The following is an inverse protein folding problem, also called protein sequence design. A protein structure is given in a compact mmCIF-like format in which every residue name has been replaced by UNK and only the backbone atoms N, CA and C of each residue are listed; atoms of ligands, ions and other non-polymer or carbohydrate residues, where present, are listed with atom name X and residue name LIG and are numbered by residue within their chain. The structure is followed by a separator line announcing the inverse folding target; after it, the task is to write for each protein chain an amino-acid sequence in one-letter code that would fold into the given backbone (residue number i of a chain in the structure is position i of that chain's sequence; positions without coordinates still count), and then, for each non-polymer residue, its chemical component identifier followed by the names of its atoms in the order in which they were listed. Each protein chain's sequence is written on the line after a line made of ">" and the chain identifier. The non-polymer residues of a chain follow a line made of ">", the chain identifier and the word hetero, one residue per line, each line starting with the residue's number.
data_IF_172268619919
#
_entry.id   IF_172268619919
#
_cell.length_a   1.000
_cell.length_b   1.000
_cell.length_c   1.000
_cell.angle_alpha   90.00
_cell.angle_beta   90.00
_cell.angle_gamma   90.00
#
_symmetry.space_group_name_H-M   'P 1'
#
loop_
_entity.id
_entity.type
_entity.pdbx_description
1 polymer ?
#
# COMPACT_ATOMS: atom_id res chain seq x y z
N UNK A 1 -0.62 -8.06 -8.11
CA UNK A 1 -1.48 -9.10 -8.97
C UNK A 1 -2.34 -8.22 -9.56
N UNK A 2 -2.42 -9.23 -10.37
CA UNK A 2 -3.15 -8.50 -12.12
C UNK A 2 -4.47 -8.49 -11.59
N UNK A 3 -4.85 -8.25 -12.08
CA UNK A 3 -6.58 -8.83 -12.35
C UNK A 3 -6.60 -10.14 -13.49
N UNK A 4 -5.23 -10.42 -13.90
CA UNK A 4 -5.12 -11.24 -14.73
C UNK A 4 -4.93 -12.46 -13.94
N UNK A 5 -4.69 -12.58 -12.27
CA UNK A 5 -4.56 -14.00 -11.66
C UNK A 5 -5.94 -14.27 -11.15
N UNK A 6 -7.04 -13.52 -11.31
CA UNK A 6 -8.70 -13.35 -10.74
C UNK A 6 -9.03 -14.01 -12.56
N UNK A 7 -8.79 -13.90 -13.56
CA UNK A 7 -9.27 -14.16 -14.36
C UNK A 7 -8.73 -15.37 -15.35
N UNK A 8 -7.95 -16.17 -14.41
CA UNK A 8 -6.89 -17.23 -14.34
C UNK A 8 -6.11 -17.13 -15.88
N UNK A 9 -5.53 -16.07 -15.99
CA UNK A 9 -4.32 -15.68 -17.02
C UNK A 9 -5.05 -15.52 -18.51
N UNK A 10 -6.15 -14.86 -18.42
CA UNK A 10 -6.68 -14.57 -20.16
C UNK A 10 -6.27 -13.00 -20.11
N UNK A 11 -6.35 -12.20 -18.72
CA UNK A 11 -6.10 -10.62 -19.20
C UNK A 11 -4.81 -10.68 -18.87
N UNK A 12 -4.00 -9.49 -20.15
CA UNK A 12 -2.87 -9.39 -20.56
C UNK A 12 -3.30 -7.87 -20.22
N UNK A 13 -1.87 -7.01 -19.84
CA UNK A 13 -1.68 -5.87 -19.82
C UNK A 13 -1.20 -5.06 -21.53
N UNK A 14 -2.04 -4.57 -21.72
CA UNK A 14 -1.86 -3.49 -22.92
C UNK A 14 -0.34 -3.18 -23.43
N UNK A 15 0.60 -3.32 -24.24
CA UNK A 15 1.93 -3.51 -24.25
C UNK A 15 2.43 -1.96 -23.98
N UNK A 16 1.61 -1.00 -24.23
CA UNK A 16 1.99 -0.02 -23.51
C UNK A 16 1.99 0.71 -22.14
N UNK A 17 1.47 -0.64 -21.74
CA UNK A 17 0.96 -0.62 -19.95
C UNK A 17 2.52 -1.21 -18.85
N UNK A 18 2.52 -2.21 -20.05
CA UNK A 18 4.00 -3.12 -19.75
C UNK A 18 5.04 -2.54 -19.06
N UNK A 19 5.39 -1.87 -19.30
CA UNK A 19 6.92 -1.02 -18.91
C UNK A 19 6.47 0.13 -18.27
N UNK A 20 5.25 1.08 -18.37
CA UNK A 20 4.91 1.94 -17.08
C UNK A 20 5.49 1.89 -15.53
N UNK A 21 6.42 2.70 -15.18
CA UNK A 21 7.70 2.33 -14.37
C UNK A 21 7.22 3.94 -13.86
N UNK A 22 7.11 4.36 -12.18
CA UNK A 22 7.25 5.55 -11.42
C UNK A 22 8.67 5.78 -12.06
N UNK A 23 8.94 7.17 -12.19
CA UNK A 23 10.23 7.48 -12.72
C UNK A 23 10.79 8.75 -11.44
N UNK A 24 11.59 8.29 -10.29
CA UNK A 24 12.57 8.88 -9.12
C UNK A 24 13.32 9.13 -9.02
N UNK A 25 14.48 10.10 -8.66
CA UNK A 25 15.87 10.27 -8.61
C UNK A 25 16.48 8.97 -8.63
N UNK A 26 17.38 9.24 -9.09
CA UNK A 26 18.61 8.71 -8.52
C UNK A 26 19.45 8.68 -7.46
N UNK A 27 19.26 7.80 -6.32
CA UNK A 27 19.54 8.05 -5.01
C UNK A 27 21.04 7.04 -4.46
N UNK A 28 22.93 8.13 -4.85
CA UNK A 28 23.88 7.22 -4.65
C UNK A 28 23.69 6.13 -3.22
N UNK A 29 23.56 6.89 -2.39
CA UNK A 29 23.40 5.81 -0.98
C UNK A 29 21.60 5.82 -0.79
N UNK A 30 20.92 5.00 -1.67
CA UNK A 30 19.47 4.72 -0.92
C UNK A 30 19.17 4.50 0.38
N UNK A 31 18.45 4.67 1.17
CA UNK A 31 17.71 3.97 2.40
C UNK A 31 16.97 2.98 1.92
N UNK A 32 16.16 2.95 3.46
CA UNK A 32 14.85 2.10 2.87
C UNK A 32 14.16 2.51 2.08
N UNK A 33 13.35 4.10 2.23
CA UNK A 33 12.17 4.33 1.97
C UNK A 33 12.47 4.85 0.00
N UNK A 34 13.91 4.83 0.11
CA UNK A 34 14.22 5.28 -1.39
C UNK A 34 14.73 3.88 -2.35
N UNK A 35 14.94 2.82 -1.21
CA UNK A 35 14.62 0.99 -2.28
C UNK A 35 13.13 0.84 -1.93
N UNK A 36 12.21 1.18 -1.16
CA UNK A 36 10.91 0.46 -1.14
C UNK A 36 10.05 1.45 -2.53
N UNK A 37 11.03 2.81 -2.76
CA UNK A 37 9.97 3.45 -3.44
C UNK A 37 10.62 3.59 -5.06
N UNK A 38 11.97 2.08 -5.10
CA UNK A 38 12.85 2.25 -6.23
C UNK A 38 11.56 1.73 -8.03
N UNK A 39 12.20 2.67 -9.01
CA UNK A 39 11.30 2.46 -10.05
C UNK A 39 11.20 0.82 -10.41
N UNK A 40 12.50 -0.03 -10.18
CA UNK A 40 12.19 -1.64 -10.62
C UNK A 40 11.57 -2.58 -9.95
N UNK A 41 10.81 -2.16 -8.43
CA UNK A 41 9.76 -2.28 -7.78
C UNK A 41 8.47 -1.63 -8.18
N UNK A 42 7.40 -1.84 -9.52
CA UNK A 42 6.44 -1.53 -9.66
C UNK A 42 5.57 -1.91 -8.72
N UNK A 43 5.46 -2.68 -7.73
CA UNK A 43 4.99 -3.24 -7.05
C UNK A 43 5.55 -3.34 -5.45
N UNK A 44 4.94 -2.93 -3.95
CA UNK A 44 5.81 -3.24 -3.17
C UNK A 44 5.46 -3.69 -2.01
N UNK A 45 5.71 -4.30 -0.74
CA UNK A 45 4.85 -4.61 0.86
C UNK A 45 6.13 -4.56 1.51
N UNK A 46 5.43 -3.53 2.38
CA UNK A 46 6.44 -2.96 3.79
C UNK A 46 5.88 -3.99 4.60
N UNK A 47 6.49 -4.48 5.15
CA UNK A 47 5.86 -5.27 6.66
C UNK A 47 6.60 -4.66 7.83
N UNK A 48 5.39 -4.55 8.67
CA UNK A 48 5.36 -3.74 10.02
C UNK A 48 5.11 -4.95 10.79
N UNK A 49 6.20 -5.01 12.36
CA UNK A 49 5.60 -5.72 13.23
C UNK A 49 4.53 -5.33 14.64
N UNK A 50 3.32 -5.25 14.60
CA UNK A 50 2.54 -5.17 15.03
C UNK A 50 1.09 -5.94 14.81
N UNK A 51 0.44 -6.55 16.23
CA UNK A 51 -0.49 -7.53 16.95
C UNK A 51 -1.43 -7.63 16.56
N UNK A 52 -1.80 -6.58 17.70
CA UNK A 52 -3.50 -5.75 17.87
C UNK A 52 -4.34 -4.46 17.66
N UNK A 53 -3.52 -4.61 16.55
CA UNK A 53 -4.39 -3.44 15.51
C UNK A 53 -5.66 -3.62 15.53
N UNK A 54 -6.61 -3.09 15.38
CA UNK A 54 -7.57 -3.40 15.04
C UNK A 54 -8.37 -2.47 13.43
N UNK A 55 -8.66 -1.21 14.57
CA UNK A 55 -8.88 0.12 13.09
C UNK A 55 -7.82 1.45 13.22
N UNK A 56 -6.64 1.19 13.82
CA UNK A 56 -5.67 2.21 13.07
C UNK A 56 -4.34 1.65 14.12
N UNK A 57 -2.91 1.50 13.04
CA UNK A 57 -1.64 1.23 13.38
C UNK A 57 -1.27 2.60 13.28
N UNK A 58 -0.41 3.17 14.61
CA UNK A 58 0.02 4.14 14.78
C UNK A 58 1.78 3.50 13.75
N UNK A 59 1.59 2.63 13.76
CA UNK A 59 3.44 2.30 13.07
C UNK A 59 2.87 2.23 11.26
N UNK A 60 2.12 1.52 11.21
CA UNK A 60 1.46 1.72 9.90
C UNK A 60 1.15 3.26 9.05
N UNK A 61 0.50 4.33 10.44
CA UNK A 61 0.78 5.96 9.96
C UNK A 61 1.63 6.15 9.61
N UNK A 62 2.83 6.07 10.57
CA UNK A 62 4.15 6.61 10.06
C UNK A 62 5.01 5.93 9.33
N UNK A 63 4.99 4.81 8.91
CA UNK A 63 5.49 4.16 7.46
C UNK A 63 4.83 5.08 6.39
N UNK A 64 3.56 4.98 6.00
CA UNK A 64 2.35 5.78 4.96
C UNK A 64 3.06 6.68 5.05
N UNK A 65 2.84 7.71 5.89
CA UNK A 65 3.16 9.14 6.05
C UNK A 65 4.58 9.40 5.25
N UNK A 66 5.78 8.43 5.55
CA UNK A 66 7.25 8.70 5.99
C UNK A 66 7.38 8.63 3.92
N UNK A 67 6.48 7.58 3.78
CA UNK A 67 6.70 7.33 2.40
C UNK A 67 6.17 8.41 1.39
N UNK A 68 4.55 9.00 1.89
CA UNK A 68 4.31 9.68 0.85
C UNK A 68 4.95 11.35 1.10
N UNK A 69 5.52 11.65 2.27
CA UNK A 69 6.62 13.03 2.13
C UNK A 69 7.40 12.77 1.60
N UNK A 70 8.15 11.57 1.16
CA UNK A 70 9.08 11.59 0.59
C UNK A 70 9.26 11.31 -0.93
N UNK A 71 7.75 11.12 -1.43
CA UNK A 71 7.31 11.37 -2.73
C UNK A 71 6.95 12.52 -2.82
N UNK A 72 5.95 13.75 -2.21
CA UNK A 72 5.81 14.40 -2.41
C UNK A 72 7.28 15.76 -2.73
N UNK A 73 8.15 15.46 -1.45
CA UNK A 73 9.11 16.41 -1.09
C UNK A 73 10.11 16.51 -1.44
N UNK A 74 10.49 15.24 -1.85
CA UNK A 74 11.88 14.64 -2.36
C UNK A 74 12.04 14.05 -3.74
N UNK A 75 10.91 13.75 -4.50
CA UNK A 75 10.47 12.78 -5.75
C UNK A 75 9.87 14.00 -6.61
N UNK A 76 8.94 14.79 -6.15
CA UNK A 76 8.31 15.84 -6.78
C UNK A 76 7.24 15.29 -7.53
N UNK A 77 6.53 14.49 -6.62
CA UNK A 77 5.42 13.63 -7.00
C UNK A 77 4.08 14.30 -6.82
N UNK A 78 3.48 15.00 -7.89
CA UNK A 78 2.10 16.30 -7.29
C UNK A 78 1.09 15.09 -6.55
N UNK A 79 0.45 15.92 -5.81
CA UNK A 79 -0.47 15.36 -4.61
C UNK A 79 -1.52 14.84 -5.34
N UNK A 80 -2.07 15.36 -6.50
CA UNK A 80 -2.92 14.89 -7.57
C UNK A 80 -2.70 13.46 -8.24
N UNK A 81 -1.75 13.32 -8.39
CA UNK A 81 -0.90 11.91 -8.75
C UNK A 81 -0.97 10.92 -7.56
N UNK A 82 -1.20 11.26 -6.21
CA UNK A 82 -1.06 10.01 -5.12
C UNK A 82 -2.42 10.00 -4.84
N UNK A 83 -2.36 8.69 -4.57
CA UNK A 83 -3.47 8.67 -3.04
C UNK A 83 -2.70 7.49 -2.19
N UNK A 84 -3.50 7.70 -1.29
CA UNK A 84 -3.43 6.53 0.36
C UNK A 84 -4.64 6.24 0.48
N UNK A 85 -4.60 5.08 0.94
CA UNK A 85 -5.56 4.17 0.78
C UNK A 85 -5.30 3.18 2.45
N UNK A 86 -6.91 3.57 3.32
CA UNK A 86 -7.10 2.40 4.06
C UNK A 86 -8.48 1.69 4.34
N UNK A 87 -9.20 0.86 4.44
CA UNK A 87 -9.98 0.23 4.99
C UNK A 87 -11.06 1.41 6.05
N UNK A 88 -10.26 1.56 6.86
CA UNK A 88 -10.51 2.77 8.27
C UNK A 88 -10.38 4.11 8.29
N UNK A 89 -11.58 4.73 8.43
CA UNK A 89 -11.66 6.30 8.28
C UNK A 89 -10.36 6.98 9.72
N UNK A 90 -10.42 6.16 10.77
CA UNK A 90 -9.63 6.24 12.12
C UNK A 90 -8.06 6.65 11.10
N UNK A 91 -8.01 5.20 9.90
CA UNK A 91 -6.64 4.96 10.01
C UNK A 91 -6.08 6.24 8.91
N UNK A 92 -6.97 6.42 8.36
CA UNK A 92 -6.70 7.78 7.16
C UNK A 92 -6.44 8.61 7.78
N UNK A 93 -7.32 9.52 8.61
CA UNK A 93 -6.95 10.44 9.31
C UNK A 93 -5.82 10.46 10.02
N UNK A 94 -5.40 9.49 10.30
CA UNK A 94 -4.14 9.80 11.34
C UNK A 94 -2.60 9.73 10.17
N UNK A 95 -3.11 9.36 8.99
CA UNK A 95 -2.38 9.32 7.88
C UNK A 95 -2.05 10.65 7.81
N UNK A 96 -3.45 11.36 7.28
CA UNK A 96 -3.59 12.72 7.34
C UNK A 96 -2.97 13.67 7.88
N UNK A 97 -3.43 13.56 9.03
CA UNK A 97 -2.71 14.65 10.26
C UNK A 97 -0.90 14.37 10.58
N UNK A 98 -0.49 13.29 10.54
CA UNK A 98 0.54 12.44 10.50
C UNK A 98 1.81 13.10 9.51
N UNK A 99 1.06 13.18 7.99
CA UNK A 99 1.81 13.45 6.86
C UNK A 99 2.09 15.15 6.88
N UNK A 100 0.36 15.81 7.25
CA UNK A 100 0.52 17.05 7.20
C UNK A 100 1.93 18.10 8.16
N UNK A 101 1.65 17.48 9.60
CA UNK A 101 2.91 17.51 10.32
C UNK A 101 4.09 17.05 9.75
N UNK A 102 4.62 16.34 9.02
CA UNK A 102 5.90 16.47 8.47
C UNK A 102 6.01 17.18 6.90
N UNK A 103 4.99 17.53 6.67
CA UNK A 103 5.34 18.71 5.32
C UNK A 103 5.45 20.06 6.31
N UNK A 104 4.89 20.07 6.98
CA UNK A 104 5.05 21.68 7.80
C UNK A 104 6.42 21.35 8.56
N UNK A 105 7.29 20.37 8.99
CA UNK A 105 8.30 20.14 9.84
C UNK A 105 9.19 20.75 8.58
N UNK A 106 9.10 20.83 7.26
CA UNK A 106 10.47 20.94 6.01
C UNK A 106 9.73 22.19 5.52
N UNK A 107 8.65 23.34 6.08
CA UNK A 107 8.16 24.11 5.94
C UNK A 107 7.62 24.33 4.39
N UNK A 108 7.12 23.45 3.48
CA UNK A 108 6.46 23.46 2.73
C UNK A 108 4.64 23.22 2.97
N UNK A 109 4.71 24.44 2.22
CA UNK A 109 3.07 24.53 1.57
C UNK A 109 2.37 23.45 0.34
N UNK A 110 2.64 22.00 1.06
CA UNK A 110 1.82 21.71 0.36
C UNK A 110 0.64 20.86 0.05
N UNK A 111 -0.26 20.66 -0.88
CA UNK A 111 -1.83 20.26 -0.87
C UNK A 111 -1.73 18.58 -0.16
N UNK A 112 -2.34 17.94 0.15
CA UNK A 112 -2.59 16.59 0.55
C UNK A 112 -3.06 15.82 -0.78
N UNK A 113 -2.94 14.79 -0.54
CA UNK A 113 -3.43 13.70 -1.60
C UNK A 113 -4.75 13.43 -1.31
N UNK A 114 -5.12 12.66 -2.28
CA UNK A 114 -6.64 11.85 -1.74
C UNK A 114 -6.03 10.86 -0.54
N UNK A 115 -6.40 11.00 0.37
CA UNK A 115 -6.78 10.16 1.85
C UNK A 115 -7.80 9.35 1.72
N UNK A 116 -8.41 8.49 1.77
CA UNK A 116 -9.85 7.80 1.63
C UNK A 116 -9.73 6.17 1.92
N UNK A 117 -10.98 6.08 2.04
CA UNK A 117 -11.64 4.90 1.80
C UNK A 117 -11.20 4.37 0.44
N UNK A 118 -11.21 2.78 0.36
CA UNK A 118 -10.98 2.37 -1.18
C UNK A 118 -12.26 3.12 -2.11
N UNK A 119 -13.53 2.37 -1.60
CA UNK A 119 -14.62 3.14 -1.87
C UNK A 119 -14.97 4.58 -2.74
N UNK A 120 -14.29 5.57 -1.96
CA UNK A 120 -14.24 6.68 -2.55
C UNK A 120 -13.31 6.79 -3.76
N UNK A 121 -12.37 6.16 -4.02
CA UNK A 121 -11.35 5.79 -5.04
C UNK A 121 -12.28 5.68 -6.08
N UNK A 122 -13.25 4.65 -6.09
CA UNK A 122 -13.71 4.19 -6.83
C UNK A 122 -13.78 4.72 -8.80
N UNK A 123 -13.01 3.84 -9.72
CA UNK A 123 -13.04 4.45 -10.88
C UNK A 123 -12.29 5.79 -11.32
N UNK A 124 -11.39 5.74 -10.10
CA UNK A 124 -10.66 7.13 -10.15
C UNK A 124 -9.18 6.00 -10.28
N UNK A 125 -8.17 6.52 -11.35
CA UNK A 125 -6.90 6.08 -11.21
C UNK A 125 -5.88 7.27 -10.79
N UNK A 126 -4.37 7.09 -10.09
CA UNK A 126 -3.23 7.62 -9.82
C UNK A 126 -2.00 7.27 -10.20
N UNK A 127 -1.14 7.52 -10.38
CA UNK A 127 0.28 7.32 -10.98
C UNK A 127 0.60 6.29 -9.48
N UNK A 128 0.91 6.70 -8.38
CA UNK A 128 1.16 6.12 -7.20
C UNK A 128 -0.06 5.88 -6.03
N UNK A 129 0.17 4.75 -5.73
CA UNK A 129 -1.37 4.48 -4.57
C UNK A 129 -0.12 3.70 -3.38
N UNK A 130 -0.33 4.64 -2.43
CA UNK A 130 0.20 3.36 -0.81
C UNK A 130 -1.54 3.06 -0.11
N UNK A 131 -1.10 2.18 0.39
CA UNK A 131 -2.34 1.15 0.84
C UNK A 131 -1.98 0.28 1.93
N UNK A 132 -2.50 0.90 3.27
CA UNK A 132 -2.54 0.63 4.53
C UNK A 132 -3.36 -0.45 5.02
N UNK A 133 -3.29 -1.54 5.45
CA UNK A 133 -3.76 -3.02 5.95
C UNK A 133 -4.73 -3.02 6.90
N UNK A 134 -3.76 -1.92 8.23
CA UNK A 134 -4.53 -1.06 9.29
C UNK A 134 -4.56 -2.69 10.25
N UNK A 135 -5.40 -3.22 9.71
CA UNK A 135 -5.35 -4.18 10.47
C UNK A 135 -4.22 -5.67 11.08
N UNK A 136 -4.15 -5.82 12.15
CA UNK A 136 -3.54 -7.08 12.51
C UNK A 136 -4.04 -7.72 13.71
N UNK A 137 -5.03 -7.39 14.03
CA UNK A 137 -5.68 -8.48 15.06
C UNK A 137 -6.52 -9.72 14.66
N UNK A 138 -5.89 -10.94 15.30
CA UNK A 138 -6.41 -12.12 14.74
C UNK A 138 -7.63 -12.40 14.71
N UNK A 139 -8.44 -11.83 15.26
CA UNK A 139 -10.03 -12.01 15.37
C UNK A 139 -10.46 -11.46 15.06
N UNK A 140 -10.09 -10.03 13.52
CA UNK A 140 -10.51 -9.13 12.65
C UNK A 140 -10.64 -10.15 11.18
N UNK A 141 -9.82 -11.12 11.47
CA UNK A 141 -9.08 -11.82 10.20
C UNK A 141 -10.32 -12.80 9.49
N UNK A 142 -11.22 -12.93 10.14
CA UNK A 142 -12.55 -13.52 10.22
C UNK A 142 -13.79 -12.40 9.53
N UNK A 143 -13.44 -10.76 9.81
CA UNK A 143 -14.52 -10.32 9.70
C UNK A 143 -14.45 -10.06 8.23
N UNK A 144 -15.81 -10.01 7.46
CA UNK A 144 -16.12 -9.63 6.83
C UNK A 144 -15.63 -8.23 5.69
N UNK A 145 -15.78 -7.85 6.50
CA UNK A 145 -15.07 -5.99 6.34
C UNK A 145 -13.59 -6.23 5.64
N UNK A 146 -12.80 -6.58 6.37
CA UNK A 146 -11.11 -6.94 5.65
C UNK A 146 -11.03 -7.68 5.03
N UNK A 147 -11.90 -8.87 5.04
CA UNK A 147 -12.00 -10.19 3.87
C UNK A 147 -12.42 -9.63 2.63
N UNK A 148 -13.09 -8.50 2.49
CA UNK A 148 -13.77 -8.54 0.94
C UNK A 148 -12.59 -8.56 0.17
N UNK A 149 -12.43 -9.22 -1.18
CA UNK A 149 -11.36 -9.53 -1.67
C UNK A 149 -11.72 -8.94 -2.63
N UNK A 150 -12.66 -7.69 -2.83
CA UNK A 150 -12.96 -6.48 -4.10
C UNK A 150 -12.82 -5.76 -3.52
N UNK A 151 -12.50 -5.42 -1.83
CA UNK A 151 -11.72 -4.11 -1.84
C UNK A 151 -9.93 -3.83 -2.22
N UNK A 152 -9.51 -5.25 -1.60
CA UNK A 152 -7.90 -5.26 -1.73
C UNK A 152 -7.98 -5.15 -3.80
N UNK A 153 -8.45 -5.93 -4.01
CA UNK A 153 -8.61 -5.79 -5.88
C UNK A 153 -8.95 -4.25 -6.25
N UNK A 154 -9.41 -4.10 -5.74
CA UNK A 154 -10.20 -2.46 -5.88
C UNK A 154 -8.69 -1.35 -5.75
N UNK A 155 -8.27 -1.46 -5.03
CA UNK A 155 -7.30 -1.04 -3.99
C UNK A 155 -5.94 -0.75 -5.42
N UNK A 156 -5.45 -2.26 -5.36
CA UNK A 156 -4.28 -2.39 -6.10
C UNK A 156 -4.83 -2.16 -7.48
N UNK A 157 -5.45 -2.18 -8.18
CA UNK A 157 -5.68 -1.62 -9.72
C UNK A 157 -6.18 -0.49 -10.18
N UNK A 158 -5.67 0.35 -9.06
CA UNK A 158 -5.92 2.28 -8.82
C UNK A 158 -4.63 2.63 -9.16
N UNK A 159 -3.53 1.79 -9.31
CA UNK A 159 -2.00 2.42 -9.57
C UNK A 159 -1.48 2.28 -10.67
N UNK A 160 -1.59 3.12 -11.25
CA UNK A 160 -0.82 2.98 -12.92
C UNK A 160 0.85 2.76 -13.02
N UNK A 161 1.66 3.08 -11.97
CA UNK A 161 2.90 2.83 -11.96
C UNK A 161 3.51 2.73 -10.90
N UNK A 162 3.05 2.73 -9.15
CA UNK A 162 3.73 2.25 -7.87
C UNK A 162 2.30 1.88 -6.98
N UNK A 163 2.40 1.23 -6.77
CA UNK A 163 1.82 0.25 -5.10
C UNK A 163 2.44 0.26 -3.96
N UNK A 164 2.40 0.37 -3.10
CA UNK A 164 3.36 0.05 -2.12
C UNK A 164 1.85 -0.27 -1.14
N UNK A 165 2.00 -1.47 -0.99
CA UNK A 165 1.24 -2.45 0.61
C UNK A 165 2.16 -1.96 1.33
N UNK A 166 1.63 -1.59 3.14
CA UNK A 166 1.92 -1.83 4.13
C UNK A 166 1.23 -2.88 4.91
N UNK A 167 1.62 -3.33 6.06
CA UNK A 167 0.68 -4.04 6.70
C UNK A 167 1.50 -5.19 7.87
N UNK A 168 0.92 -5.31 8.55
CA UNK A 168 1.77 -6.30 9.92
C UNK A 168 1.93 -7.90 9.26
N UNK A 169 3.34 -8.08 9.30
CA UNK A 169 3.79 -9.39 9.07
C UNK A 169 2.69 -10.21 9.89
N UNK A 170 2.25 -10.54 10.57
CA UNK A 170 1.17 -11.03 11.00
C UNK A 170 -0.29 -11.42 9.86
N UNK A 171 -0.59 -10.58 9.58
CA UNK A 171 -1.61 -10.36 8.63
C UNK A 171 -1.60 -11.12 7.23
N UNK A 172 -0.27 -11.04 6.57
CA UNK A 172 0.38 -11.59 6.04
C UNK A 172 0.99 -13.31 6.00
N UNK A 173 1.25 -13.36 7.26
CA UNK A 173 1.53 -14.53 7.40
C UNK A 173 0.41 -15.83 7.78
N UNK A 174 -0.28 -15.14 8.38
CA UNK A 174 -1.10 -16.29 9.22
C UNK A 174 -2.28 -16.88 8.00
N UNK A 175 -2.45 -18.09 8.42
CA UNK A 175 -3.54 -19.11 7.79
C UNK A 175 -5.23 -18.80 8.20
N UNK A 176 -5.76 -18.32 7.69
CA UNK A 176 -7.20 -18.24 8.44
C UNK A 176 -7.67 -20.12 8.76
N UNK A 177 -8.49 -19.76 9.52
CA UNK A 177 -9.11 -21.31 9.96
C UNK A 177 -10.08 -21.96 8.66
N UNK A 178 -11.21 -20.69 8.66
CA UNK A 178 -11.92 -21.33 7.71
C UNK A 178 -12.21 -21.43 5.83
N UNK A 179 -12.61 -21.73 5.30
CA UNK A 179 -12.80 -22.19 3.87
C UNK A 179 -12.93 -20.61 3.85
N UNK A 180 -13.92 -20.04 4.02
CA UNK A 180 -13.82 -18.67 3.68
C UNK A 180 -13.04 -17.46 3.83
N UNK A 181 -12.71 -17.63 4.75
CA UNK A 181 -11.47 -17.16 5.06
C UNK A 181 -9.94 -17.40 4.56
N UNK A 182 -9.82 -18.74 4.12
CA UNK A 182 -8.81 -18.75 2.63
C UNK A 182 -9.17 -18.16 1.41
N UNK A 183 -10.29 -18.33 1.44
CA UNK A 183 -10.63 -17.56 -0.22
C UNK A 183 -10.73 -16.00 -0.01
N UNK A 184 -10.90 -15.75 0.99
CA UNK A 184 -10.87 -14.15 1.27
C UNK A 184 -9.40 -13.34 1.11
N UNK A 185 -8.65 -14.25 1.78
CA UNK A 185 -6.75 -14.35 2.40
C UNK A 185 -6.23 -14.39 1.12
N UNK A 186 -7.00 -14.93 -0.24
CA UNK A 186 -6.75 -15.45 -0.80
C UNK A 186 -5.14 -14.27 -1.78
N UNK A 187 -5.80 -13.58 -2.06
CA UNK A 187 -5.09 -12.12 -3.11
C UNK A 187 -3.84 -11.63 -2.09
N UNK A 188 -4.19 -11.23 -0.75
CA UNK A 188 -3.24 -11.06 0.04
C UNK A 188 -2.20 -11.96 0.16
N UNK A 189 -2.14 -13.18 0.23
CA UNK A 189 -1.43 -14.10 -0.19
C UNK A 189 -0.29 -14.64 -1.37
N UNK A 190 -0.89 -14.09 -2.24
CA UNK A 190 -0.74 -14.33 -4.09
C UNK A 190 0.53 -12.69 -3.96
N UNK A 191 -0.12 -11.57 -3.22
CA UNK A 191 0.47 -10.38 -3.65
C UNK A 191 1.82 -10.46 -2.59
N UNK A 192 1.52 -11.49 -1.37
CA UNK A 192 2.94 -11.29 -0.22
C UNK A 192 4.14 -12.48 -0.88
N UNK A 193 3.43 -13.27 -1.66
CA UNK A 193 4.29 -14.19 -2.62
C UNK A 193 5.23 -13.58 -3.44
N UNK A 194 3.94 -12.74 -4.56
CA UNK A 194 4.69 -12.01 -5.76
C UNK A 194 5.50 -11.22 -5.21
N UNK A 195 5.45 -10.53 -4.12
CA UNK A 195 6.94 -9.30 -3.78
C UNK A 195 8.22 -10.23 -3.37
N UNK A 196 7.65 -11.12 -2.59
CA UNK A 196 8.54 -12.32 -2.21
C UNK A 196 9.70 -12.57 -3.24
N UNK A 197 8.97 -13.10 -4.17
CA UNK A 197 10.00 -13.71 -5.58
C UNK A 197 10.45 -12.20 -6.26
N UNK A 198 9.99 -11.46 -5.91
CA UNK A 198 10.77 -10.10 -7.03
C UNK A 198 11.63 -9.68 -5.95
N UNK A 199 12.18 -10.01 -4.71
CA UNK A 199 12.93 -8.70 -3.79
C UNK A 199 12.09 -7.75 -3.69
N UNK A 200 10.58 -7.84 -3.49
CA UNK A 200 9.83 -6.68 -2.98
C UNK A 200 9.22 -6.55 -2.18
N UNK A 201 9.74 -6.84 -1.12
CA UNK A 201 9.27 -7.56 0.12
C UNK A 201 10.21 -6.65 0.96
N UNK A 202 9.83 -6.04 1.94
CA UNK A 202 11.00 -5.06 2.77
C UNK A 202 9.95 -5.39 4.33
N UNK A 203 10.84 -5.15 5.19
CA UNK A 203 11.11 -5.41 6.50
C UNK A 203 11.40 -4.11 7.11
N UNK A 204 10.01 -3.56 7.86
CA UNK A 204 10.15 -1.98 8.43
C UNK A 204 11.05 -2.17 9.61
N UNK A 205 11.84 -1.56 9.98
CA UNK A 205 12.89 -1.88 11.18
C UNK A 205 11.86 -1.13 12.58
N UNK A 206 12.32 -2.16 13.84
CA UNK A 206 11.32 -2.15 15.02
C UNK A 206 12.46 -0.42 15.54
N UNK A 207 11.79 0.54 16.19
CA UNK A 207 12.39 1.72 16.77
C UNK A 207 13.10 1.30 17.99
#
# INVERSE_FOLDING_TARGET
>A
MCIRDRYQGDLHPAAANATRRLQVPVVRQPDLVDRILAQQYPVALVLADHTTDAQQSALEVEIVATLAARLLLDYGVVAARLAILAPHRAQNSAIAQRLAQLLSQRGERVTLPVIDTVERLQGAERDVVLFSVTSSDPDAFDSPFLNNPNRFNVAITRARHKLVVVGSRAFFTQVPHTDAGLQAHYGFKVYYHRCRNQGALFDWPQA
#
